data_IF_863036814147
#
_entry.id   IF_863036814147
#
_cell.length_a   1.000
_cell.length_b   1.000
_cell.length_c   1.000
_cell.angle_alpha   90.00
_cell.angle_beta   90.00
_cell.angle_gamma   90.00
#
_symmetry.space_group_name_H-M   'P 1'
#
loop_
_entity.id
_entity.type
_entity.pdbx_description
1 polymer ?
#
# COMPACT_ATOMS: atom_id res chain seq x y z
N UNK A 1 4.77 -34.31 1.51
CA UNK A 1 3.23 -33.62 1.13
C UNK A 1 3.02 -33.04 2.33
N UNK A 2 2.58 -31.57 2.47
CA UNK A 2 1.64 -31.17 3.03
C UNK A 2 0.32 -32.13 3.36
N UNK A 3 -0.51 -31.68 4.52
CA UNK A 3 -1.01 -32.15 4.97
C UNK A 3 -3.06 -31.58 4.26
N UNK A 4 -3.92 -32.03 3.47
CA UNK A 4 -4.75 -31.63 2.75
C UNK A 4 -5.46 -30.38 3.62
N UNK A 5 -6.41 -29.58 2.98
CA UNK A 5 -7.28 -28.41 3.85
C UNK A 5 -8.17 -29.50 4.33
N UNK A 6 -9.37 -30.65 3.95
CA UNK A 6 -10.49 -31.46 4.28
C UNK A 6 -9.39 -32.12 4.97
N UNK A 7 -8.33 -32.68 5.54
CA UNK A 7 -7.57 -33.59 6.31
C UNK A 7 -8.42 -33.51 7.47
N UNK A 8 -8.84 -34.67 8.56
CA UNK A 8 -9.47 -34.55 9.80
C UNK A 8 -8.60 -33.98 10.80
N UNK A 9 -7.34 -33.92 10.74
CA UNK A 9 -6.45 -33.55 11.63
C UNK A 9 -6.53 -31.98 11.55
N UNK A 10 -6.37 -30.94 10.24
CA UNK A 10 -6.51 -30.24 10.26
C UNK A 10 -7.80 -29.55 10.46
N UNK A 11 -8.92 -30.11 10.32
CA UNK A 11 -10.14 -29.60 10.61
C UNK A 11 -10.07 -29.70 12.15
N UNK A 12 -10.23 -30.46 12.85
CA UNK A 12 -9.88 -30.79 14.28
C UNK A 12 -8.91 -29.77 15.28
N UNK A 13 -7.99 -29.31 14.78
CA UNK A 13 -6.88 -28.13 15.05
C UNK A 13 -8.09 -27.03 14.65
N UNK A 14 -8.65 -26.79 13.74
CA UNK A 14 -9.28 -25.74 13.83
C UNK A 14 -10.34 -25.46 14.56
N UNK A 15 -11.10 -26.63 14.57
CA UNK A 15 -12.32 -26.32 15.68
C UNK A 15 -11.74 -25.95 17.15
N UNK A 16 -10.39 -26.83 17.68
CA UNK A 16 -9.95 -26.11 19.03
C UNK A 16 -9.49 -25.14 19.08
N UNK A 17 -8.99 -24.40 17.85
CA UNK A 17 -8.92 -23.13 17.38
C UNK A 17 -9.85 -21.88 17.61
N UNK A 18 -11.16 -21.96 16.79
CA UNK A 18 -12.35 -21.44 16.92
C UNK A 18 -12.69 -21.43 18.65
N UNK A 19 -12.87 -22.38 19.47
CA UNK A 19 -13.32 -22.42 20.54
C UNK A 19 -12.45 -21.08 21.10
N UNK A 20 -10.84 -21.62 21.23
CA UNK A 20 -10.06 -20.95 21.81
C UNK A 20 -9.86 -18.94 21.64
N UNK A 21 -10.16 -19.06 20.28
CA UNK A 21 -10.19 -17.62 20.05
C UNK A 21 -11.82 -17.03 19.92
N UNK A 22 -12.62 -17.96 20.09
CA UNK A 22 -14.21 -17.04 20.28
C UNK A 22 -14.45 -16.38 21.57
N UNK A 23 -14.11 -17.07 22.56
CA UNK A 23 -14.04 -16.25 23.77
C UNK A 23 -13.76 -14.83 23.87
N UNK A 24 -12.14 -14.64 23.45
CA UNK A 24 -11.15 -13.70 23.05
C UNK A 24 -12.02 -12.33 22.29
N UNK A 25 -12.29 -13.24 20.85
CA UNK A 25 -13.13 -12.22 20.09
C UNK A 25 -14.30 -11.98 20.76
N UNK A 26 -15.14 -12.42 21.15
CA UNK A 26 -16.59 -11.78 21.73
C UNK A 26 -15.98 -11.09 22.84
N UNK A 27 -15.29 -11.43 23.30
CA UNK A 27 -14.42 -9.90 24.72
C UNK A 27 -14.16 -8.32 24.14
N UNK A 28 -13.63 -9.14 23.09
CA UNK A 28 -13.28 -7.33 22.06
C UNK A 28 -14.54 -6.78 21.39
N UNK A 29 -15.52 -7.44 20.19
CA UNK A 29 -16.54 -7.21 19.89
C UNK A 29 -17.86 -6.69 20.72
N UNK A 30 -17.92 -7.00 22.41
CA UNK A 30 -18.55 -6.20 23.20
C UNK A 30 -18.13 -5.25 23.77
N UNK A 31 -16.71 -5.40 24.16
CA UNK A 31 -16.43 -4.11 24.47
C UNK A 31 -16.22 -2.63 23.12
N UNK A 32 -16.30 -2.88 22.12
CA UNK A 32 -16.46 -2.22 21.09
C UNK A 32 -18.03 -1.66 20.75
N UNK A 33 -18.63 -2.62 21.00
CA UNK A 33 -20.41 -2.09 21.13
C UNK A 33 -20.59 -1.28 22.37
N UNK A 34 -19.92 -1.37 23.65
CA UNK A 34 -20.50 -0.68 24.72
C UNK A 34 -19.48 0.85 24.44
N UNK A 35 -18.28 0.98 23.87
CA UNK A 35 -17.46 1.77 23.78
C UNK A 35 -18.08 2.83 22.33
N UNK A 36 -18.80 2.16 21.62
CA UNK A 36 -20.20 2.66 20.48
C UNK A 36 -20.92 3.62 21.07
N UNK A 37 -21.96 2.34 22.07
CA UNK A 37 -22.62 3.47 22.78
C UNK A 37 -22.55 4.39 23.79
N UNK A 38 -21.30 4.52 24.33
CA UNK A 38 -20.84 5.66 25.09
C UNK A 38 -19.93 6.87 24.63
N UNK A 39 -20.19 6.26 23.20
CA UNK A 39 -19.47 7.61 21.72
C UNK A 39 -20.12 7.76 21.20
N UNK A 40 -21.41 8.46 21.45
CA UNK A 40 -22.30 9.06 20.11
C UNK A 40 -21.19 10.77 20.03
N UNK A 41 -20.15 10.30 19.71
CA UNK A 41 -19.09 11.93 19.39
C UNK A 41 -19.89 11.98 18.58
N UNK A 42 -20.23 13.53 18.46
CA UNK A 42 -21.04 14.63 17.56
C UNK A 42 -19.93 14.66 16.65
N UNK A 43 -19.83 14.37 15.87
CA UNK A 43 -18.86 14.65 14.42
C UNK A 43 -19.23 16.02 13.96
N UNK A 44 -20.18 16.69 14.48
CA UNK A 44 -20.76 18.28 14.01
C UNK A 44 -19.40 19.48 14.14
N UNK A 45 -18.20 19.07 14.98
CA UNK A 45 -16.82 20.02 15.04
C UNK A 45 -16.04 20.00 13.87
N UNK A 46 -16.00 18.52 13.38
CA UNK A 46 -15.02 18.50 12.33
C UNK A 46 -15.51 18.82 10.74
N UNK A 47 -16.78 18.77 10.73
CA UNK A 47 -17.59 19.85 9.61
C UNK A 47 -17.79 21.25 9.56
N UNK A 48 -16.89 21.86 10.61
CA UNK A 48 -16.82 23.44 10.35
C UNK A 48 -15.49 23.93 9.98
N UNK A 49 -14.29 22.83 10.56
CA UNK A 49 -12.86 22.75 9.42
C UNK A 49 -13.24 23.23 8.00
N UNK A 50 -13.73 22.19 7.45
CA UNK A 50 -13.78 22.05 5.90
C UNK A 50 -14.41 23.22 5.33
N UNK A 51 -15.40 23.73 5.97
CA UNK A 51 -16.14 25.14 5.42
C UNK A 51 -14.96 25.86 5.41
N UNK A 52 -14.36 26.16 6.39
CA UNK A 52 -13.38 27.62 6.40
C UNK A 52 -12.23 27.13 5.27
N UNK A 53 -12.20 25.98 4.75
CA UNK A 53 -10.87 26.20 3.75
C UNK A 53 -11.42 26.18 2.34
N UNK A 54 -12.87 25.72 2.49
CA UNK A 54 -13.02 26.01 1.03
C UNK A 54 -13.88 27.53 0.60
N UNK A 55 -13.73 28.38 1.40
CA UNK A 55 -14.31 29.50 1.43
C UNK A 55 -12.39 30.82 1.07
N UNK A 56 -11.59 29.86 1.17
CA UNK A 56 -10.79 30.31 0.14
C UNK A 56 -10.16 30.07 -1.30
N UNK A 57 -10.93 29.23 -1.81
CA UNK A 57 -10.71 28.40 -2.66
C UNK A 57 -11.82 29.15 -4.12
N UNK A 58 -12.67 30.02 -3.48
CA UNK A 58 -14.08 30.45 -4.25
C UNK A 58 -13.89 31.73 -4.97
N UNK A 59 -12.79 32.71 -5.30
CA UNK A 59 -12.86 33.64 -5.85
C UNK A 59 -12.09 33.71 -7.42
N UNK A 60 -12.21 32.81 -8.35
CA UNK A 60 -12.30 32.95 -9.53
C UNK A 60 -13.89 32.34 -10.11
N UNK A 61 -14.55 33.37 -10.51
CA UNK A 61 -15.65 33.32 -11.62
C UNK A 61 -15.10 33.25 -12.27
N UNK A 62 -15.55 31.89 -13.78
CA UNK A 62 -15.65 32.01 -14.85
C UNK A 62 -16.10 30.88 -15.71
N UNK A 63 -16.73 30.59 -16.35
CA UNK A 63 -17.17 30.55 -18.15
C UNK A 63 -16.92 29.09 -18.38
N UNK A 64 -18.09 28.23 -18.60
CA UNK A 64 -19.06 27.44 -19.39
C UNK A 64 -18.14 26.23 -20.40
N UNK A 65 -19.14 25.28 -20.61
CA UNK A 65 -19.01 23.92 -20.92
C UNK A 65 -18.29 22.96 -20.99
N UNK A 66 -19.37 22.01 -21.24
CA UNK A 66 -19.55 20.21 -21.16
C UNK A 66 -19.00 20.24 -22.74
N UNK A 67 -18.05 19.92 -23.41
CA UNK A 67 -17.88 19.25 -24.53
C UNK A 67 -16.94 17.89 -24.59
N UNK A 68 -17.43 16.61 -24.98
CA UNK A 68 -16.21 15.36 -25.25
C UNK A 68 -15.32 15.33 -26.26
N UNK A 69 -14.77 14.65 -26.28
CA UNK A 69 -13.77 14.41 -27.42
C UNK A 69 -12.13 14.41 -27.07
N UNK A 70 -11.00 13.84 -27.09
CA UNK A 70 -10.12 12.66 -27.42
C UNK A 70 -9.65 13.81 -28.19
N UNK A 71 -8.34 13.99 -27.25
CA UNK A 71 -6.57 14.43 -27.51
C UNK A 71 -5.83 14.07 -26.40
N UNK A 72 -4.49 13.05 -26.85
CA UNK A 72 -3.84 12.91 -26.24
C UNK A 72 -2.91 14.11 -25.41
N UNK A 73 -2.93 13.82 -24.17
CA UNK A 73 -1.77 15.23 -23.62
C UNK A 73 -1.15 14.40 -21.99
N UNK A 74 0.15 14.21 -21.87
CA UNK A 74 1.03 13.37 -20.41
C UNK A 74 0.60 14.15 -19.55
N UNK A 75 0.09 13.19 -18.97
CA UNK A 75 -0.08 13.25 -16.91
C UNK A 75 1.48 13.60 -16.60
N UNK A 76 1.91 14.83 -16.71
CA UNK A 76 3.05 15.17 -15.91
C UNK A 76 2.65 14.92 -14.18
N UNK A 77 3.56 13.50 -13.94
CA UNK A 77 3.55 13.39 -12.85
C UNK A 77 4.32 14.68 -12.11
N UNK A 78 3.59 15.23 -11.29
CA UNK A 78 3.96 15.70 -10.24
C UNK A 78 4.82 15.45 -9.20
N UNK A 79 6.06 15.43 -9.32
CA UNK A 79 7.00 15.58 -8.76
C UNK A 79 7.28 15.89 -7.07
N UNK A 80 6.65 14.67 -6.32
CA UNK A 80 6.22 15.55 -4.97
C UNK A 80 7.67 15.22 -4.47
N UNK A 81 8.60 16.60 -3.71
CA UNK A 81 10.00 17.37 -3.53
C UNK A 81 9.89 16.48 -2.04
N UNK A 82 10.19 14.98 -1.58
CA UNK A 82 10.19 14.57 -0.72
C UNK A 82 11.73 15.35 -0.04
N UNK A 83 12.10 16.00 1.07
CA UNK A 83 12.79 16.22 1.77
C UNK A 83 13.47 15.08 2.72
N UNK A 84 14.11 14.19 2.04
CA UNK A 84 13.82 12.95 3.07
C UNK A 84 15.91 12.69 2.50
N UNK A 85 16.52 12.27 4.12
CA UNK A 85 17.77 12.17 4.45
C UNK A 85 17.78 10.72 3.31
N UNK A 86 19.14 11.34 2.91
CA UNK A 86 19.59 9.80 1.49
C UNK A 86 19.27 8.35 2.14
N UNK A 87 18.51 7.61 1.46
CA UNK A 87 18.69 6.27 2.09
C UNK A 87 20.16 5.68 2.39
N UNK A 88 20.41 5.13 3.07
CA UNK A 88 21.65 3.92 3.86
C UNK A 88 22.23 3.07 2.69
N UNK A 89 20.86 3.06 2.24
CA UNK A 89 20.88 1.77 0.52
C UNK A 89 20.75 2.40 -0.35
N UNK A 90 21.08 2.00 -1.66
CA UNK A 90 21.27 2.15 -2.83
C UNK A 90 19.87 2.17 -3.64
N UNK A 91 19.32 2.89 -4.29
CA UNK A 91 17.90 2.65 -4.62
C UNK A 91 17.39 1.38 -5.20
N UNK A 92 18.57 1.13 -6.26
CA UNK A 92 18.21 0.04 -6.82
C UNK A 92 18.50 -1.02 -6.97
N UNK A 93 19.83 -1.19 -5.81
CA UNK A 93 20.50 -2.41 -5.50
C UNK A 93 20.17 -3.25 -4.33
N UNK A 94 19.40 -2.41 -3.35
CA UNK A 94 19.22 -2.27 -1.78
C UNK A 94 21.06 -2.73 -1.26
N UNK A 95 21.49 -2.29 -1.74
CA UNK A 95 23.03 -2.63 -1.04
C UNK A 95 23.73 -1.05 -0.18
N UNK A 96 24.46 -1.61 0.59
CA UNK A 96 25.41 -0.92 1.51
C UNK A 96 26.14 -0.24 0.28
N UNK A 97 27.40 0.86 0.82
CA UNK A 97 28.55 1.14 0.62
C UNK A 97 29.49 -0.21 -0.14
N UNK A 98 29.44 -0.80 1.26
CA UNK A 98 30.58 -2.04 1.10
C UNK A 98 29.97 -2.97 0.10
N UNK A 99 28.64 -3.15 -0.39
CA UNK A 99 28.38 -3.93 -1.45
C UNK A 99 27.21 -5.55 -0.56
N UNK A 100 27.30 -4.84 0.41
CA UNK A 100 26.50 -5.81 1.55
C UNK A 100 25.16 -5.82 1.47
N UNK A 101 24.24 -6.58 1.61
CA UNK A 101 22.83 -6.56 1.50
C UNK A 101 22.66 -6.52 3.21
N UNK A 102 20.97 -5.63 3.58
CA UNK A 102 20.47 -5.87 4.73
C UNK A 102 20.09 -7.12 5.32
N UNK A 103 20.59 -6.96 6.76
CA UNK A 103 20.00 -7.92 7.72
C UNK A 103 18.74 -9.39 7.38
N UNK A 104 17.68 -8.23 6.85
CA UNK A 104 16.82 -8.35 6.95
C UNK A 104 15.83 -8.92 5.36
N UNK A 105 17.64 -9.11 4.80
CA UNK A 105 16.92 -9.55 3.14
C UNK A 105 17.76 -10.69 3.05
N UNK A 106 17.35 -11.54 3.61
CA UNK A 106 18.16 -12.99 3.64
C UNK A 106 18.30 -13.63 2.04
N UNK A 107 19.26 -14.54 1.67
CA UNK A 107 19.90 -14.84 0.44
C UNK A 107 18.93 -15.13 -0.87
N UNK A 108 17.58 -16.12 -0.51
CA UNK A 108 16.92 -16.32 -0.80
C UNK A 108 15.99 -15.20 -1.48
N UNK A 109 16.04 -13.82 -0.95
CA UNK A 109 14.90 -12.63 -0.90
C UNK A 109 16.26 -11.92 -2.29
N UNK A 110 17.69 -12.29 -1.42
CA UNK A 110 18.84 -11.69 -2.97
C UNK A 110 18.98 -12.38 -4.10
N UNK A 111 18.55 -13.64 -4.19
CA UNK A 111 18.64 -14.30 -5.15
C UNK A 111 17.29 -13.77 -6.03
N UNK A 112 15.61 -13.84 -5.71
CA UNK A 112 15.01 -13.27 -6.47
C UNK A 112 15.18 -12.13 -7.25
N UNK A 113 15.62 -10.75 -6.34
CA UNK A 113 15.72 -9.62 -6.18
C UNK A 113 17.10 -9.55 -7.34
N UNK A 114 17.86 -10.24 -7.61
CA UNK A 114 18.88 -10.37 -8.55
C UNK A 114 18.11 -10.71 -9.82
N UNK A 115 17.48 -12.23 -9.56
CA UNK A 115 16.72 -12.25 -10.63
C UNK A 115 15.61 -11.03 -11.67
N UNK A 116 15.26 -10.41 -10.82
CA UNK A 116 14.48 -9.48 -11.39
C UNK A 116 14.84 -8.36 -12.03
N UNK A 117 15.93 -7.89 -11.59
CA UNK A 117 17.02 -6.98 -12.04
C UNK A 117 17.41 -7.57 -13.76
N UNK A 118 17.68 -8.52 -13.84
CA UNK A 118 18.50 -9.22 -14.73
C UNK A 118 17.18 -9.27 -15.71
N UNK A 119 15.89 -9.38 -15.42
CA UNK A 119 15.23 -9.51 -16.45
C UNK A 119 14.19 -8.34 -17.19
N UNK A 120 14.19 -7.31 -16.03
CA UNK A 120 14.43 -6.17 -17.02
C UNK A 120 15.51 -5.75 -17.49
N UNK A 121 16.58 -5.76 -17.43
CA UNK A 121 17.82 -5.58 -18.34
C UNK A 121 17.97 -6.24 -19.66
N UNK A 122 17.46 -7.24 -19.37
CA UNK A 122 17.20 -8.38 -20.87
C UNK A 122 16.22 -7.70 -21.82
N UNK A 123 14.79 -7.65 -21.03
CA UNK A 123 13.78 -6.77 -21.58
C UNK A 123 14.38 -5.37 -22.65
N UNK A 124 14.78 -4.16 -21.80
CA UNK A 124 15.37 -3.31 -22.22
C UNK A 124 16.25 -3.73 -23.82
N UNK A 125 17.40 -4.35 -23.67
CA UNK A 125 17.92 -4.51 -24.54
C UNK A 125 17.17 -5.50 -25.75
N UNK A 126 16.35 -6.47 -25.64
CA UNK A 126 15.70 -6.83 -26.33
C UNK A 126 14.57 -5.59 -27.49
N UNK A 127 13.91 -4.92 -26.61
CA UNK A 127 13.49 -4.27 -27.50
C UNK A 127 14.62 -2.72 -28.16
N UNK A 128 15.43 -2.47 -27.40
CA UNK A 128 17.09 -1.69 -28.27
C UNK A 128 16.92 -2.57 -29.67
N UNK A 129 17.07 -3.63 -29.50
CA UNK A 129 17.57 -4.31 -30.68
C UNK A 129 15.90 -4.78 -31.86
N UNK A 130 14.92 -4.35 -31.51
CA UNK A 130 13.41 -4.15 -32.27
C UNK A 130 12.96 -3.15 -32.82
N UNK A 131 14.21 -1.93 -31.96
CA UNK A 131 13.73 -0.55 -33.14
C UNK A 131 14.99 -0.08 -33.17
N UNK A 132 15.50 -1.05 -34.27
CA UNK A 132 16.84 -0.70 -34.86
C UNK A 132 17.01 -1.58 -35.95
#
# INVERSE_FOLDING_TARGET
MAKSLRSKWRRKMRAIKRERYSVKELKQLKSILENAENKDVNMSDICTVVKNDLKKIGNKEDQEDCKEDSSEEQPEISSMEVDSKPSKYHPKLLTDEHGTYPVWMNQRKIRKHKAKLNRVHKKGKKNKKRNK
#
